data_IF_546321701121
#
_entry.id   IF_546321701121
#
_cell.length_a   1.000
_cell.length_b   1.000
_cell.length_c   1.000
_cell.angle_alpha   90.00
_cell.angle_beta   90.00
_cell.angle_gamma   90.00
#
_symmetry.space_group_name_H-M   'P 1'
#
loop_
_entity.id
_entity.type
_entity.pdbx_description
1 polymer ?
#
# COMPACT_ATOMS: atom_id res chain seq x y z
N UNK A 1 -3.87 20.63 4.69
CA UNK A 1 -2.81 19.42 4.56
C UNK A 1 -1.83 19.53 5.63
N UNK A 2 -1.09 18.00 6.37
CA UNK A 2 -0.53 17.19 7.09
C UNK A 2 0.57 17.72 6.82
N UNK A 3 1.83 18.20 7.33
CA UNK A 3 3.05 18.55 7.14
C UNK A 3 3.88 17.25 7.86
N UNK A 4 4.26 16.04 7.03
CA UNK A 4 4.99 15.53 7.42
C UNK A 4 6.63 15.73 7.72
N UNK A 5 7.34 15.10 8.94
CA UNK A 5 8.57 15.38 8.99
C UNK A 5 9.20 14.06 7.76
N UNK A 6 10.64 15.15 7.35
CA UNK A 6 11.19 14.09 6.50
C UNK A 6 11.54 12.69 7.22
N UNK A 7 11.80 11.84 6.43
CA UNK A 7 11.65 10.41 7.06
C UNK A 7 11.12 9.38 7.70
N UNK A 8 9.26 9.76 7.41
CA UNK A 8 8.52 9.54 8.36
C UNK A 8 7.14 8.58 8.03
N UNK A 9 8.06 7.01 7.29
CA UNK A 9 7.26 6.59 6.98
C UNK A 9 5.84 5.97 7.69
N UNK A 10 6.31 5.71 8.93
CA UNK A 10 5.05 5.44 10.16
C UNK A 10 4.23 6.06 10.56
N UNK A 11 4.18 7.78 9.94
CA UNK A 11 3.47 8.62 9.78
C UNK A 11 2.45 8.84 8.50
N UNK A 12 2.46 7.92 7.72
CA UNK A 12 2.08 7.38 5.93
C UNK A 12 1.22 6.20 6.19
N UNK A 13 -0.02 6.48 5.88
CA UNK A 13 -0.73 4.84 5.89
C UNK A 13 -0.51 4.39 4.23
N UNK A 14 0.21 4.92 3.23
CA UNK A 14 0.28 4.39 2.31
C UNK A 14 1.32 3.58 2.07
N UNK A 15 2.67 3.60 3.18
CA UNK A 15 3.61 2.66 3.02
C UNK A 15 3.01 1.53 3.64
N UNK A 16 2.28 1.17 4.88
CA UNK A 16 1.47 -0.22 4.61
C UNK A 16 0.74 -0.73 3.23
N UNK A 17 0.39 -0.20 3.15
CA UNK A 17 -0.74 -0.42 1.53
C UNK A 17 0.40 -1.27 0.38
N UNK A 18 1.53 -0.25 0.28
CA UNK A 18 2.40 -1.04 -0.22
C UNK A 18 3.37 -1.91 -0.03
N UNK A 19 3.46 -2.43 1.61
CA UNK A 19 3.86 -3.30 2.33
C UNK A 19 3.11 -4.47 2.60
N UNK A 20 1.64 -4.11 2.06
CA UNK A 20 0.97 -5.38 2.38
C UNK A 20 1.10 -6.93 1.59
N UNK A 21 2.09 -6.94 1.43
CA UNK A 21 2.81 -8.19 0.52
C UNK A 21 2.76 -8.76 -0.60
N UNK A 22 1.79 -8.48 -1.37
CA UNK A 22 1.58 -8.51 -2.66
C UNK A 22 2.68 -8.27 -4.29
N UNK A 23 3.00 -6.91 -3.75
CA UNK A 23 3.81 -6.49 -4.25
C UNK A 23 5.15 -7.19 -4.32
N UNK A 24 5.54 -7.58 -3.70
CA UNK A 24 7.02 -8.07 -3.41
C UNK A 24 7.02 -9.54 -3.98
N UNK A 25 5.94 -10.02 -3.80
CA UNK A 25 5.66 -11.88 -4.22
C UNK A 25 5.73 -11.74 -5.78
N UNK A 26 4.55 -11.00 -6.30
CA UNK A 26 4.26 -11.17 -7.52
C UNK A 26 4.97 -10.02 -8.79
N UNK A 27 6.17 -9.69 -7.72
CA UNK A 27 7.22 -9.08 -8.81
C UNK A 27 7.13 -9.44 -10.43
N UNK A 28 7.69 -10.41 -10.39
CA UNK A 28 7.76 -11.33 -11.64
C UNK A 28 6.98 -11.41 -12.37
N UNK A 29 5.31 -11.43 -11.71
CA UNK A 29 4.34 -11.21 -12.83
C UNK A 29 3.96 -10.18 -13.13
N UNK A 30 4.75 -9.21 -12.44
CA UNK A 30 3.48 -7.98 -13.13
C UNK A 30 4.85 -7.14 -13.95
N UNK A 31 6.36 -7.62 -13.69
CA UNK A 31 7.22 -7.29 -14.85
C UNK A 31 7.05 -7.55 -15.94
N UNK A 32 6.49 -8.93 -16.51
CA UNK A 32 6.33 -9.33 -17.88
C UNK A 32 4.62 -9.03 -17.94
N UNK A 33 4.07 -8.51 -17.54
CA UNK A 33 2.62 -8.42 -17.79
C UNK A 33 2.82 -7.23 -18.91
N UNK A 34 1.77 -7.14 -20.32
CA UNK A 34 1.09 -6.51 -20.74
C UNK A 34 0.44 -4.68 -20.62
N UNK A 35 -0.03 -4.83 -18.99
CA UNK A 35 -0.93 -3.85 -18.18
C UNK A 35 -0.28 -3.88 -16.93
N UNK A 36 1.02 -3.57 -16.50
CA UNK A 36 1.36 -3.84 -15.47
C UNK A 36 0.59 -2.99 -14.29
N UNK A 37 0.00 -2.03 -14.91
CA UNK A 37 -0.34 -0.81 -14.01
C UNK A 37 -2.27 -1.54 -13.30
N UNK A 38 -2.85 -1.84 -14.38
CA UNK A 38 -4.12 -2.57 -14.05
C UNK A 38 -4.18 -3.46 -13.32
N UNK A 39 -2.95 -4.76 -13.44
CA UNK A 39 -2.68 -5.34 -12.19
C UNK A 39 -2.39 -4.91 -11.00
N UNK A 40 -1.60 -3.95 -10.96
CA UNK A 40 -1.08 -3.50 -9.96
C UNK A 40 -2.65 -3.04 -8.97
N UNK A 41 -3.39 -2.33 -9.79
CA UNK A 41 -4.36 -2.03 -9.22
C UNK A 41 -5.17 -3.23 -8.61
N UNK A 42 -5.71 -4.09 -9.69
CA UNK A 42 -6.72 -5.22 -9.08
C UNK A 42 -5.92 -5.71 -7.53
N UNK A 43 -4.85 -6.00 -7.81
CA UNK A 43 -3.46 -6.75 -6.94
C UNK A 43 -4.11 -5.77 -5.44
N UNK A 44 -4.12 -4.18 -5.60
CA UNK A 44 -3.86 -3.87 -4.54
C UNK A 44 -5.59 -4.13 -4.10
N UNK A 45 -6.59 -3.48 -4.44
CA UNK A 45 -8.21 -4.13 -4.83
C UNK A 45 -8.28 -5.14 -3.75
N UNK A 46 -7.28 -6.37 -4.40
CA UNK A 46 -7.32 -7.51 -3.77
C UNK A 46 -7.17 -7.95 -2.39
N UNK A 47 -5.65 -7.03 -2.04
CA UNK A 47 -5.00 -7.05 -0.84
C UNK A 47 -5.48 -6.21 0.40
N UNK A 48 -5.95 -4.88 0.00
CA UNK A 48 -6.65 -3.90 0.45
C UNK A 48 -8.00 -4.09 1.12
N UNK A 49 -7.84 -4.12 2.40
CA UNK A 49 -9.46 -4.40 3.20
C UNK A 49 -9.73 -3.25 4.54
N UNK A 50 -11.19 -2.72 4.32
CA UNK A 50 -11.67 -1.66 5.28
C UNK A 50 -10.76 -1.98 6.62
N UNK A 51 -10.24 -3.09 7.25
CA UNK A 51 -10.35 -3.53 8.50
C UNK A 51 -9.00 -3.32 8.87
N UNK A 52 -7.85 -3.40 7.20
CA UNK A 52 -6.07 -3.21 7.16
C UNK A 52 -5.82 -1.71 7.41
N UNK A 53 -6.68 -0.95 6.51
CA UNK A 53 -7.04 0.74 6.37
C UNK A 53 -7.16 1.56 7.61
N UNK A 54 -8.31 0.94 8.34
CA UNK A 54 -8.52 1.35 9.77
C UNK A 54 -7.11 1.09 10.51
N UNK A 55 -6.41 -0.22 10.37
CA UNK A 55 -5.35 -0.45 11.59
C UNK A 55 -4.05 0.29 10.82
N UNK A 56 -4.07 0.91 9.39
CA UNK A 56 -2.93 1.75 9.37
C UNK A 56 -3.40 3.29 9.55
N UNK A 57 -4.29 3.62 9.63
CA UNK A 57 -3.96 5.10 9.57
C UNK A 57 -4.36 5.30 11.20
N UNK A 58 -5.03 4.30 12.40
CA UNK A 58 -4.67 4.16 13.78
C UNK A 58 -2.79 4.08 14.14
N UNK A 59 -2.38 3.48 13.52
CA UNK A 59 -0.92 3.20 13.33
C UNK A 59 0.03 4.22 12.93
N UNK A 60 -0.69 4.89 12.22
CA UNK A 60 0.04 6.56 11.73
C UNK A 60 -0.85 7.41 12.35
N UNK A 61 -1.38 7.66 13.84
CA UNK A 61 -1.67 8.74 14.78
C UNK A 61 -3.16 8.85 14.38
N UNK A 62 -4.15 8.66 12.97
CA UNK A 62 -4.86 9.58 12.90
C UNK A 62 -6.22 9.70 12.95
N UNK A 63 -6.02 8.35 13.87
CA UNK A 63 -7.86 7.53 14.51
C UNK A 63 -7.48 6.95 15.66
#
# INVERSE_FOLDING_TARGET
>A
LIFLPPYSPNFNPIEESFSCAYLRWHYCQFQNSETPELDLELACYAAVTPDKVRGWFSHSGYI
#
